data_IF_093232253150
#
_entry.id   IF_093232253150
#
_cell.length_a   1.000
_cell.length_b   1.000
_cell.length_c   1.000
_cell.angle_alpha   90.00
_cell.angle_beta   90.00
_cell.angle_gamma   90.00
#
_symmetry.space_group_name_H-M   'P 1'
#
loop_
_entity.id
_entity.type
_entity.pdbx_description
1 polymer ?
#
# COMPACT_ATOMS: atom_id res chain seq x y z
N UNK A 1 9.61 -17.72 -15.69
CA UNK A 1 9.83 -16.71 -16.52
C UNK A 1 8.31 -17.10 -16.92
N UNK A 2 8.32 -17.80 -17.68
CA UNK A 2 7.05 -18.15 -18.32
C UNK A 2 5.52 -17.67 -17.81
N UNK A 3 5.71 -18.65 -16.53
CA UNK A 3 5.03 -18.55 -15.69
C UNK A 3 4.41 -17.26 -15.06
N UNK A 4 5.42 -16.58 -14.50
CA UNK A 4 5.32 -14.83 -14.27
C UNK A 4 4.60 -14.23 -14.77
N UNK A 5 4.69 -14.40 -16.39
CA UNK A 5 4.50 -13.32 -17.18
C UNK A 5 3.31 -13.85 -17.73
N UNK A 6 2.82 -15.45 -18.00
CA UNK A 6 1.63 -15.68 -17.54
C UNK A 6 0.58 -15.13 -16.38
N UNK A 7 0.84 -15.33 -15.52
CA UNK A 7 0.33 -14.95 -14.16
C UNK A 7 0.07 -13.24 -14.25
N UNK A 8 0.48 -12.48 -14.61
CA UNK A 8 0.35 -10.31 -15.11
C UNK A 8 -0.29 -10.80 -15.96
N UNK A 9 -0.29 -11.39 -17.20
CA UNK A 9 -1.01 -11.47 -18.06
C UNK A 9 -2.50 -11.81 -18.34
N UNK A 10 -2.39 -13.13 -17.33
CA UNK A 10 -3.67 -13.58 -16.83
C UNK A 10 -4.61 -12.80 -15.82
N UNK A 11 -3.72 -11.64 -14.98
CA UNK A 11 -4.27 -10.83 -14.21
C UNK A 11 -5.09 -9.90 -14.85
N UNK A 12 -4.33 -9.60 -15.92
CA UNK A 12 -4.76 -8.40 -16.89
C UNK A 12 -6.33 -9.01 -17.62
N UNK A 13 -6.39 -10.20 -18.59
CA UNK A 13 -7.00 -10.75 -18.83
C UNK A 13 -8.52 -10.86 -17.82
N UNK A 14 -7.75 -11.58 -16.31
CA UNK A 14 -9.30 -11.81 -15.40
C UNK A 14 -10.00 -10.42 -14.72
N UNK A 15 -9.07 -9.33 -15.02
CA UNK A 15 -10.01 -8.54 -14.28
C UNK A 15 -10.55 -7.72 -15.45
N UNK A 16 -10.70 -7.74 -16.78
CA UNK A 16 -11.65 -7.84 -17.89
C UNK A 16 -12.79 -8.68 -17.75
N UNK A 17 -12.81 -9.55 -16.93
CA UNK A 17 -13.97 -10.64 -17.37
C UNK A 17 -14.72 -10.37 -15.82
N UNK A 18 -16.13 -9.99 -15.64
CA UNK A 18 -17.27 -9.83 -14.65
C UNK A 18 -17.02 -10.85 -13.94
N UNK A 19 -16.94 -12.29 -13.83
CA UNK A 19 -17.73 -13.33 -13.64
C UNK A 19 -17.37 -13.87 -12.24
N UNK A 20 -15.97 -13.65 -11.68
CA UNK A 20 -15.72 -14.36 -10.57
C UNK A 20 -14.71 -13.53 -9.83
N UNK A 21 -15.27 -12.96 -8.34
CA UNK A 21 -14.19 -12.49 -7.47
C UNK A 21 -12.96 -13.20 -7.05
N UNK A 22 -13.45 -14.92 -6.88
CA UNK A 22 -12.73 -16.13 -6.39
C UNK A 22 -11.86 -16.06 -7.19
N UNK A 23 -11.96 -15.77 -8.51
CA UNK A 23 -10.71 -16.22 -9.72
C UNK A 23 -9.37 -14.77 -9.53
N UNK A 24 -10.64 -13.91 -9.50
CA UNK A 24 -9.50 -12.60 -9.23
C UNK A 24 -8.37 -12.43 -7.92
N UNK A 25 -9.22 -13.00 -6.91
CA UNK A 25 -8.56 -13.90 -5.21
C UNK A 25 -7.53 -13.91 -5.88
N UNK A 26 -7.79 -14.97 -6.57
CA UNK A 26 -6.68 -16.57 -6.76
C UNK A 26 -5.10 -15.56 -7.18
N UNK A 27 -6.14 -15.25 -8.26
CA UNK A 27 -4.72 -14.63 -9.18
C UNK A 27 -4.14 -13.18 -8.81
N UNK A 28 -4.60 -12.53 -7.82
CA UNK A 28 -4.06 -11.63 -6.65
C UNK A 28 -3.30 -12.38 -5.59
N UNK A 29 -3.54 -13.70 -5.30
CA UNK A 29 -2.74 -14.26 -4.30
C UNK A 29 -1.48 -15.36 -5.77
N UNK A 30 -1.41 -15.45 -6.33
CA UNK A 30 -0.57 -16.29 -7.56
C UNK A 30 0.48 -14.79 -7.73
N UNK A 31 -0.29 -14.03 -7.64
CA UNK A 31 1.10 -12.85 -7.56
C UNK A 31 2.01 -12.74 -6.49
N UNK A 32 1.55 -12.68 -5.29
CA UNK A 32 1.90 -12.57 -4.08
C UNK A 32 3.38 -13.94 -4.77
N UNK A 33 2.77 -14.94 -4.48
CA UNK A 33 3.33 -16.11 -4.81
C UNK A 33 4.66 -15.67 -5.62
N UNK A 34 4.47 -15.64 -6.48
CA UNK A 34 5.29 -14.84 -7.64
C UNK A 34 6.62 -14.26 -7.45
N UNK A 35 5.75 -13.06 -6.34
CA UNK A 35 7.00 -12.01 -6.29
C UNK A 35 8.96 -12.27 -6.02
N UNK A 36 9.36 -13.48 -5.78
CA UNK A 36 10.57 -13.67 -5.76
C UNK A 36 10.98 -13.95 -7.09
N UNK A 37 10.43 -14.54 -8.02
CA UNK A 37 10.77 -14.86 -9.38
C UNK A 37 10.48 -13.35 -10.25
N UNK A 38 9.31 -12.59 -9.62
CA UNK A 38 9.11 -11.53 -10.06
C UNK A 38 10.42 -10.27 -10.00
N UNK A 39 11.51 -10.21 -8.97
CA UNK A 39 12.54 -9.29 -8.69
C UNK A 39 13.48 -9.38 -9.22
N UNK A 40 13.73 -11.24 -9.93
CA UNK A 40 14.60 -11.22 -10.80
C UNK A 40 14.29 -10.77 -12.56
N UNK A 41 13.04 -10.19 -12.50
CA UNK A 41 12.16 -9.71 -13.78
C UNK A 41 11.75 -8.12 -13.54
N UNK A 42 12.57 -7.31 -13.50
CA UNK A 42 12.53 -5.39 -13.12
C UNK A 42 11.91 -5.03 -14.48
N UNK A 43 12.14 -5.48 -15.56
CA UNK A 43 10.78 -5.27 -16.75
C UNK A 43 9.04 -5.25 -16.51
N UNK A 44 8.86 -6.23 -15.06
CA UNK A 44 7.51 -7.04 -14.94
C UNK A 44 7.25 -5.69 -13.32
N UNK A 45 7.95 -5.63 -13.18
CA UNK A 45 7.58 -5.42 -11.80
C UNK A 45 7.16 -3.69 -11.75
N UNK A 46 7.32 -2.79 -12.73
CA UNK A 46 6.66 -1.65 -12.56
C UNK A 46 5.52 -1.57 -13.28
N UNK A 47 5.18 -2.70 -14.15
CA UNK A 47 3.78 -2.62 -15.15
C UNK A 47 2.97 -3.11 -14.17
N UNK A 48 2.83 -4.05 -12.92
CA UNK A 48 2.35 -4.65 -11.90
C UNK A 48 1.60 -3.09 -11.19
N UNK A 49 2.15 -2.64 -11.27
CA UNK A 49 1.45 -1.21 -9.89
C UNK A 49 0.27 -0.81 -10.53
N UNK A 50 0.01 -0.33 -12.22
CA UNK A 50 -0.70 0.19 -12.59
C UNK A 50 -2.08 -1.25 -12.50
N UNK A 51 -1.85 -2.23 -13.10
CA UNK A 51 -2.76 -3.52 -12.81
C UNK A 51 -3.57 -3.80 -11.51
N UNK A 52 -2.32 -3.59 -10.07
CA UNK A 52 -3.16 -4.20 -8.84
C UNK A 52 -3.97 -2.83 -8.69
N UNK A 53 -3.36 -1.70 -9.41
CA UNK A 53 -4.69 -0.60 -8.59
C UNK A 53 -5.78 -0.71 -9.28
N UNK A 54 -6.00 -1.11 -10.47
CA UNK A 54 -7.46 -1.00 -11.40
C UNK A 54 -7.95 -2.36 -10.69
N UNK A 55 -7.26 -2.96 -10.51
CA UNK A 55 -7.90 -4.29 -9.40
C UNK A 55 -8.15 -3.60 -8.02
N UNK A 56 -7.77 -2.74 -7.20
CA UNK A 56 -8.35 -1.92 -6.09
C UNK A 56 -9.44 -0.69 -6.67
N UNK A 57 -9.59 -0.74 -7.69
CA UNK A 57 -10.74 0.70 -8.33
C UNK A 57 -11.86 -0.59 -8.97
N UNK A 58 -11.84 -1.21 -9.72
CA UNK A 58 -12.73 -2.22 -10.19
C UNK A 58 -13.24 -3.81 -9.60
N UNK A 59 -13.27 -3.65 -8.32
CA UNK A 59 -13.53 -4.59 -7.04
C UNK A 59 -13.96 -4.09 -5.63
N UNK A 60 -14.77 -4.93 -5.38
CA UNK A 60 -15.36 -4.05 -3.67
C UNK A 60 -15.44 -5.78 -2.97
N UNK A 61 -14.97 -6.87 -3.30
CA UNK A 61 -14.68 -8.11 -3.07
C UNK A 61 -13.15 -7.78 -1.65
N UNK A 62 -13.86 -7.59 -0.65
CA UNK A 62 -12.35 -7.71 0.35
C UNK A 62 -11.31 -8.81 0.25
N UNK A 63 -11.46 -9.45 -0.23
CA UNK A 63 -10.36 -10.98 0.07
C UNK A 63 -9.27 -10.44 -1.10
N UNK A 64 -10.31 -9.87 -2.87
CA UNK A 64 -9.71 -9.53 -3.52
C UNK A 64 -8.59 -8.04 -3.14
N UNK A 65 -9.24 -7.46 -3.14
CA UNK A 65 -8.59 -5.96 -2.42
C UNK A 65 -7.60 -6.76 -0.79
N UNK A 66 -7.46 -7.01 -0.26
CA UNK A 66 -6.97 -7.14 0.84
C UNK A 66 -5.71 -7.88 -0.19
N UNK A 67 -5.81 -9.02 -1.06
CA UNK A 67 -4.81 -9.36 -1.69
C UNK A 67 -4.20 -8.67 -2.23
N UNK A 68 -4.43 -7.78 -3.03
CA UNK A 68 -4.00 -6.64 -4.23
C UNK A 68 -2.63 -6.02 -3.28
N UNK A 69 -3.48 -5.31 -2.18
CA UNK A 69 -2.45 -4.53 -1.16
C UNK A 69 -1.68 -5.30 -0.47
N UNK A 70 -1.24 -6.26 0.08
CA UNK A 70 -0.35 -7.18 0.20
C UNK A 70 0.55 -7.62 -1.07
N UNK A 71 0.40 -7.61 -2.35
CA UNK A 71 0.72 -7.59 -3.20
C UNK A 71 1.50 -6.07 -3.51
N UNK A 72 1.04 -5.16 -3.70
CA UNK A 72 1.32 -3.65 -3.41
C UNK A 72 2.47 -3.15 -2.58
N UNK A 73 2.38 -3.81 -1.45
CA UNK A 73 3.37 -3.51 -0.34
C UNK A 73 4.02 -4.39 -0.29
N UNK A 74 4.18 -6.13 -0.60
CA UNK A 74 5.61 -6.95 -0.98
C UNK A 74 6.33 -6.05 -2.32
N UNK A 75 5.54 -5.75 -3.41
CA UNK A 75 6.19 -4.96 -4.50
C UNK A 75 6.87 -3.44 -4.57
N UNK A 76 6.97 -3.18 -3.42
CA UNK A 76 7.66 -1.42 -2.72
C UNK A 76 8.40 -1.56 -1.45
N UNK A 77 8.01 -2.93 -0.37
CA UNK A 77 8.98 -2.59 0.23
C UNK A 77 10.21 -3.82 0.39
N UNK A 78 10.35 -4.70 -0.95
CA UNK A 78 10.87 -6.03 -0.88
C UNK A 78 10.01 -7.08 -0.16
N UNK A 79 10.87 -8.53 -0.30
CA UNK A 79 9.79 -9.80 0.19
C UNK A 79 10.93 -10.31 0.95
N UNK A 80 10.93 -10.70 1.92
CA UNK A 80 10.56 -12.02 2.92
C UNK A 80 9.82 -13.07 2.93
N UNK A 81 9.75 -13.62 1.32
CA UNK A 81 8.57 -14.77 1.54
C UNK A 81 9.53 -15.82 2.79
N UNK A 82 10.58 -15.57 3.47
CA UNK A 82 10.74 -17.12 3.88
C UNK A 82 10.37 -17.14 5.59
N UNK A 83 9.30 -16.11 5.89
CA UNK A 83 8.88 -16.64 7.15
C UNK A 83 7.21 -17.25 5.91
N UNK A 84 6.77 -18.13 6.35
CA UNK A 84 5.36 -18.79 5.96
C UNK A 84 4.08 -17.84 6.26
N UNK A 85 4.07 -16.80 6.14
CA UNK A 85 3.08 -15.72 6.73
C UNK A 85 2.89 -14.60 5.75
N UNK A 86 2.00 -13.79 5.78
CA UNK A 86 1.94 -12.41 5.58
C UNK A 86 2.29 -11.45 6.71
N UNK A 87 3.38 -10.54 6.35
CA UNK A 87 4.04 -10.14 7.51
C UNK A 87 3.52 -8.78 7.83
N UNK A 88 3.07 -9.64 9.00
CA UNK A 88 2.13 -8.70 10.14
C UNK A 88 3.09 -7.69 10.86
N UNK A 89 4.35 -7.48 10.36
CA UNK A 89 5.75 -6.86 10.89
C UNK A 89 6.30 -6.07 9.84
N UNK A 90 6.58 -4.91 9.82
CA UNK A 90 7.51 -3.89 8.41
C UNK A 90 8.27 -4.43 8.45
N UNK A 91 8.70 -5.09 7.75
CA UNK A 91 10.25 -6.10 7.06
C UNK A 91 10.63 -5.39 5.81
N UNK A 92 11.39 -3.87 5.73
CA UNK A 92 12.02 -3.80 4.33
C UNK A 92 12.57 -4.32 4.04
N UNK A 93 13.15 -5.06 3.03
CA UNK A 93 14.41 -5.93 2.23
C UNK A 93 14.86 -5.21 0.95
N UNK A 94 15.31 -4.84 0.65
CA UNK A 94 16.43 -3.55 -0.82
C UNK A 94 15.77 -4.91 -1.52
N UNK A 95 15.64 -4.24 -2.75
CA UNK A 95 15.59 -5.00 -3.63
C UNK A 95 16.86 -5.09 -4.64
N UNK A 96 16.78 -6.66 -5.10
CA UNK A 96 17.88 -7.02 -5.16
C UNK A 96 19.15 -6.36 -6.51
N UNK A 97 18.03 -5.39 -7.35
CA UNK A 97 18.34 -4.72 -9.17
C UNK A 97 17.62 -3.46 -8.70
N UNK A 98 16.51 -2.93 -8.43
CA UNK A 98 15.83 -1.50 -8.35
C UNK A 98 16.32 -1.10 -6.91
N UNK A 99 16.41 0.58 -7.08
CA UNK A 99 16.40 1.22 -6.06
C UNK A 99 15.18 1.37 -4.95
N UNK A 100 15.41 1.35 -4.01
CA UNK A 100 14.02 2.00 -2.98
C UNK A 100 13.24 2.93 -3.50
N UNK A 101 13.81 4.05 -3.67
CA UNK A 101 13.72 5.22 -4.42
C UNK A 101 12.89 4.93 -5.72
N UNK A 102 13.57 4.51 -6.62
CA UNK A 102 13.25 4.11 -8.06
C UNK A 102 11.55 3.25 -7.63
N UNK A 103 11.54 2.54 -7.11
CA UNK A 103 10.55 1.44 -6.53
C UNK A 103 9.18 2.68 -6.35
N UNK A 104 9.49 3.35 -5.02
CA UNK A 104 8.46 4.36 -4.13
C UNK A 104 8.14 5.28 -5.79
N UNK A 105 9.11 5.44 -6.57
CA UNK A 105 8.60 6.58 -7.55
C UNK A 105 7.71 5.71 -8.43
N UNK A 106 8.16 4.10 -9.00
CA UNK A 106 7.21 4.04 -10.02
C UNK A 106 5.17 3.56 -9.21
N UNK A 107 5.70 3.26 -7.92
CA UNK A 107 4.62 3.08 -7.10
C UNK A 107 3.59 4.22 -7.00
N UNK A 108 4.20 5.66 -6.97
CA UNK A 108 3.84 7.00 -7.26
C UNK A 108 3.31 7.10 -8.23
N UNK A 109 4.16 6.91 -9.17
CA UNK A 109 3.68 7.75 -11.14
C UNK A 109 2.33 6.38 -11.51
N UNK A 110 2.04 5.25 -10.72
CA UNK A 110 0.92 4.57 -10.86
C UNK A 110 -0.65 5.15 -10.19
N UNK A 111 -0.42 6.04 -9.53
CA UNK A 111 -1.66 6.55 -8.96
C UNK A 111 -2.04 5.60 -7.95
N UNK A 112 -1.52 4.91 -7.41
CA UNK A 112 -1.81 3.67 -6.19
C UNK A 112 -1.99 4.63 -4.99
N UNK A 113 -1.23 5.62 -4.82
CA UNK A 113 -1.51 6.10 -2.95
C UNK A 113 -2.85 6.56 -2.98
N UNK A 114 -3.88 7.56 -3.83
CA UNK A 114 -5.04 8.14 -3.77
C UNK A 114 -6.18 7.13 -3.92
N UNK A 115 -5.85 5.75 -4.08
CA UNK A 115 -6.63 4.37 -4.13
C UNK A 115 -6.33 4.07 -2.68
N UNK A 116 -5.32 3.79 -2.24
CA UNK A 116 -5.48 3.07 -1.11
C UNK A 116 -5.86 4.00 0.14
N UNK A 117 -5.58 5.00 0.05
CA UNK A 117 -6.52 6.03 1.08
C UNK A 117 -8.11 6.08 1.23
N UNK A 118 -8.52 5.51 0.16
CA UNK A 118 -9.83 5.79 -0.41
C UNK A 118 -10.54 4.35 0.56
N UNK A 119 -9.86 3.21 0.75
CA UNK A 119 -9.82 2.05 1.51
C UNK A 119 -9.63 2.30 2.32
N UNK A 120 -8.86 3.08 2.96
CA UNK A 120 -9.70 3.40 4.66
C UNK A 120 -10.93 3.96 5.48
N UNK A 121 -11.61 2.77 5.22
CA UNK A 121 -12.67 2.85 5.75
C UNK A 121 -13.11 1.70 6.83
N UNK A 122 -14.22 1.73 7.50
CA UNK A 122 -14.27 0.89 8.87
C UNK A 122 -14.75 -0.64 8.60
N UNK A 123 -15.26 -0.56 7.53
CA UNK A 123 -15.90 -2.01 7.12
C UNK A 123 -14.64 -2.76 6.60
N UNK A 124 -13.75 -2.00 5.88
CA UNK A 124 -12.84 -2.94 5.12
C UNK A 124 -11.42 -3.53 6.07
N UNK A 125 -11.69 -3.94 7.68
CA UNK A 125 -11.05 -3.77 8.40
C UNK A 125 -9.68 -5.14 7.73
N UNK A 126 -9.48 -6.10 7.15
CA UNK A 126 -8.99 -6.99 6.74
C UNK A 126 -8.28 -6.30 5.73
N UNK A 127 -8.41 -5.23 5.12
CA UNK A 127 -7.78 -4.36 3.51
C UNK A 127 -7.28 -3.46 4.38
N UNK A 128 -7.34 -2.92 5.77
CA UNK A 128 -6.18 -1.68 6.15
C UNK A 128 -5.23 -2.10 6.47
N UNK A 129 -4.81 -3.22 7.33
CA UNK A 129 -3.42 -3.73 7.49
C UNK A 129 -2.67 -3.47 6.44
N UNK A 130 -2.82 -4.26 5.50
CA UNK A 130 -1.98 -4.59 4.15
C UNK A 130 -2.02 -2.89 3.13
N UNK A 131 -3.48 -2.31 3.37
CA UNK A 131 -3.32 -0.93 3.13
C UNK A 131 -1.99 0.10 3.33
N UNK A 132 -2.27 0.28 4.94
CA UNK A 132 -1.37 0.96 6.08
C UNK A 132 -0.18 0.49 5.73
N UNK A 133 0.53 -0.60 5.44
CA UNK A 133 1.90 -1.10 5.45
C UNK A 133 2.29 -0.14 3.90
N UNK A 134 1.59 -0.78 2.60
CA UNK A 134 1.99 -0.33 1.28
C UNK A 134 1.93 1.33 1.63
N UNK A 135 1.19 1.92 1.89
CA UNK A 135 1.57 3.60 1.99
C UNK A 135 2.36 3.69 2.88
N UNK A 136 2.77 2.99 4.05
CA UNK A 136 4.22 3.58 5.16
C UNK A 136 5.06 3.18 4.45
N UNK A 137 5.43 2.51 3.07
CA UNK A 137 6.83 2.03 1.96
C UNK A 137 7.36 3.63 1.80
N UNK A 138 6.36 4.66 1.19
CA UNK A 138 6.91 5.56 0.76
C UNK A 138 7.26 6.71 2.22
N UNK A 139 6.88 6.26 3.03
CA UNK A 139 7.18 7.46 4.51
C UNK A 139 8.82 6.74 4.92
N UNK A 140 8.90 5.39 4.69
CA UNK A 140 10.84 4.50 5.11
C UNK A 140 11.61 5.06 3.92
N UNK A 141 10.90 4.36 2.57
CA UNK A 141 12.02 4.23 1.67
C UNK A 141 12.08 4.85 0.78
N UNK A 142 10.82 6.14 0.64
CA UNK A 142 11.04 7.23 -0.06
C UNK A 142 12.20 8.10 -0.04
N UNK A 143 12.61 9.13 -0.65
CA UNK A 143 13.31 10.33 -0.93
C UNK A 143 12.32 11.73 -0.14
N UNK A 144 12.86 12.65 0.26
CA UNK A 144 12.08 13.78 0.56
C UNK A 144 10.93 14.36 0.00
N UNK A 145 11.35 14.31 -1.49
CA UNK A 145 10.47 14.70 -2.50
C UNK A 145 8.94 13.63 -2.19
N UNK A 146 9.45 12.28 -2.65
CA UNK A 146 8.11 11.40 -2.48
C UNK A 146 7.10 11.75 -0.68
N UNK A 147 8.21 11.38 -0.09
CA UNK A 147 7.32 12.12 1.37
C UNK A 147 6.91 13.17 1.37
N UNK A 148 7.11 14.54 0.75
CA UNK A 148 6.19 15.72 0.54
C UNK A 148 4.75 15.17 -0.42
N UNK A 149 5.07 14.78 -1.68
CA UNK A 149 4.28 14.10 -1.80
C UNK A 149 2.95 13.43 -1.52
N UNK A 150 3.31 12.81 -0.32
CA UNK A 150 2.48 11.67 0.37
C UNK A 150 1.85 12.32 0.95
N UNK A 151 2.33 13.30 1.83
CA UNK A 151 1.08 14.79 2.10
C UNK A 151 0.30 15.49 1.44
N UNK A 152 0.96 16.03 0.37
CA UNK A 152 -0.04 16.45 -0.56
C UNK A 152 -0.99 16.07 -1.08
N UNK A 153 -0.94 14.72 -1.06
CA UNK A 153 -1.78 13.71 -1.77
C UNK A 153 -3.35 13.67 -0.86
N UNK A 154 -3.97 13.28 -2.33
CA UNK A 154 -5.56 13.24 -1.69
C UNK A 154 -6.26 11.84 -1.85
N UNK A 155 -6.68 11.20 -1.15
CA UNK A 155 -7.86 10.14 -1.44
C UNK A 155 -8.85 10.66 -2.59
N UNK A 156 -9.57 9.77 -3.18
CA UNK A 156 -10.13 10.29 -4.62
C UNK A 156 -11.55 10.74 -4.04
N UNK A 157 -11.72 10.67 -2.25
CA UNK A 157 -12.81 11.24 -1.87
C UNK A 157 -12.54 12.72 -1.26
N UNK A 158 -10.99 13.26 -1.72
CA UNK A 158 -10.65 14.38 -1.48
C UNK A 158 -10.37 14.81 -0.08
N UNK A 159 -10.15 13.70 0.86
CA UNK A 159 -9.27 13.58 2.14
C UNK A 159 -7.81 13.60 2.05
N UNK A 160 -7.16 14.61 3.05
CA UNK A 160 -5.82 14.32 2.89
C UNK A 160 -5.49 12.97 4.14
N UNK A 161 -3.93 12.28 3.85
CA UNK A 161 -3.56 11.01 4.60
C UNK A 161 -4.08 11.43 5.65
N UNK A 162 -3.75 12.49 6.54
CA UNK A 162 -4.24 12.46 8.22
C UNK A 162 -5.51 12.54 8.79
N UNK A 163 -6.32 12.90 7.38
CA UNK A 163 -7.86 13.03 7.98
C UNK A 163 -8.10 11.28 7.77
N UNK A 164 -7.35 10.69 6.84
CA UNK A 164 -8.07 9.10 6.36
C UNK A 164 -7.85 8.59 7.88
N UNK A 165 -6.57 8.96 7.86
CA UNK A 165 -5.31 8.33 9.59
C UNK A 165 -6.32 8.83 10.67
N UNK A 166 -7.03 9.47 10.93
CA UNK A 166 -7.54 10.03 12.43
C UNK A 166 -9.23 9.58 12.27
N UNK A 167 -9.17 9.15 11.25
CA UNK A 167 -10.75 8.06 10.69
C UNK A 167 -10.24 7.03 11.43
N UNK A 168 -9.37 6.31 10.92
CA UNK A 168 -8.99 5.10 11.10
C UNK A 168 -9.14 5.07 12.88
N UNK A 169 -8.27 6.12 13.41
CA UNK A 169 -7.85 5.82 14.41
C UNK A 169 -9.63 6.57 15.81
N UNK A 170 -10.31 7.04 15.25
CA UNK A 170 -11.22 7.16 16.13
C UNK A 170 -11.96 5.86 16.16
N UNK A 171 -12.21 4.81 14.93
CA UNK A 171 -13.07 4.16 14.53
C UNK A 171 -12.38 3.05 16.10
N UNK A 172 -11.37 2.97 16.56
CA UNK A 172 -10.60 2.14 17.12
C UNK A 172 -9.68 0.79 15.83
N UNK A 173 -9.50 1.42 15.21
CA UNK A 173 -8.88 0.40 13.53
C UNK A 173 -7.61 0.45 14.03
N UNK A 174 -6.61 -0.71 14.15
CA UNK A 174 -4.93 -0.61 13.84
C UNK A 174 -4.52 0.41 14.50
N UNK A 175 -5.26 1.33 15.46
CA UNK A 175 -4.45 2.10 16.41
C UNK A 175 -2.98 2.37 16.60
N UNK A 176 -2.49 1.04 16.57
CA UNK A 176 -1.05 1.30 16.96
C UNK A 176 -0.15 1.77 15.75
N UNK A 177 -0.16 0.92 14.45
CA UNK A 177 -0.16 1.32 13.40
C UNK A 177 -0.17 2.59 12.58
N UNK A 178 -1.44 3.02 12.67
CA UNK A 178 -2.07 4.45 12.61
C UNK A 178 -1.22 5.46 13.47
N UNK A 179 -1.14 5.13 14.84
CA UNK A 179 0.16 6.16 15.29
C UNK A 179 1.54 6.08 15.02
N UNK A 180 1.94 5.09 14.59
CA UNK A 180 3.01 5.09 13.66
C UNK A 180 3.37 5.87 12.83
N UNK A 181 2.50 5.47 11.81
CA UNK A 181 2.47 6.03 10.39
C UNK A 181 2.06 7.72 10.55
N UNK A 182 1.08 7.85 11.78
CA UNK A 182 1.62 9.39 11.88
C UNK A 182 2.89 9.87 12.56
N UNK A 183 3.32 9.11 12.92
CA UNK A 183 4.76 9.32 13.50
C UNK A 183 5.38 9.40 12.55
N UNK A 184 5.90 8.23 11.45
CA UNK A 184 6.65 8.68 10.33
C UNK A 184 6.24 9.67 9.63
N UNK A 185 5.34 9.99 8.91
CA UNK A 185 4.82 11.16 8.40
C UNK A 185 5.00 12.89 8.98
N UNK A 186 5.23 12.85 10.25
CA UNK A 186 5.29 14.13 11.10
C UNK A 186 7.06 14.09 11.21
N UNK A 187 7.75 13.06 11.72
CA UNK A 187 9.47 12.80 11.96
C UNK A 187 9.91 13.40 10.83
N UNK A 188 9.33 12.71 9.58
CA UNK A 188 9.93 13.40 8.33
C UNK A 188 10.12 14.62 7.98
N UNK A 189 10.10 15.27 8.59
CA UNK A 189 9.84 17.12 8.22
C UNK A 189 10.15 17.71 9.18
N UNK A 190 12.07 17.88 9.04
CA UNK A 190 12.46 19.00 10.40
C UNK A 190 11.91 20.29 10.48
N UNK A 191 11.09 20.55 9.59
CA UNK A 191 10.16 22.00 9.61
C UNK A 191 8.84 21.81 10.49
N UNK A 192 8.57 20.48 10.27
CA UNK A 192 6.74 20.72 10.39
C UNK A 192 6.76 20.19 12.30
N UNK A 193 7.47 19.92 12.67
CA UNK A 193 7.10 19.93 14.47
C UNK A 193 6.64 21.09 15.23
N UNK A 194 6.16 22.47 14.32
CA UNK A 194 6.13 23.23 14.82
C UNK A 194 4.17 23.43 14.89
N UNK A 195 4.00 23.13 13.83
CA UNK A 195 2.34 23.30 12.79
C UNK A 195 1.43 22.30 13.22
N UNK A 196 1.97 20.72 13.63
CA UNK A 196 1.01 19.94 13.68
C UNK A 196 0.64 19.51 15.27
N UNK A 197 2.16 20.14 16.27
CA UNK A 197 1.53 20.00 17.52
C UNK A 197 0.95 20.73 18.32
N UNK A 198 0.44 21.88 17.78
CA UNK A 198 -0.79 22.82 17.92
C UNK A 198 -2.21 22.21 18.12
N UNK A 199 -2.21 21.39 16.60
CA UNK A 199 -3.97 20.68 16.40
C UNK A 199 -3.97 19.45 17.34
N UNK A 200 -2.85 18.58 17.80
CA UNK A 200 -2.58 17.86 18.75
C UNK A 200 -3.08 17.71 20.46
N UNK A 201 -3.26 19.00 20.50
CA UNK A 201 -3.82 19.63 21.77
C UNK A 201 -4.92 19.64 22.10
N UNK A 202 -5.95 19.62 21.37
CA UNK A 202 -7.02 19.31 21.37
C UNK A 202 -7.95 17.63 20.67
N UNK A 203 -7.24 16.98 20.20
CA UNK A 203 -7.26 15.35 20.83
C UNK A 203 -7.44 14.96 22.29
N UNK A 204 -8.61 15.51 22.83
CA UNK A 204 -8.68 14.68 24.07
C UNK A 204 -9.26 13.57 24.35
N UNK A 205 -7.96 12.39 24.36
CA UNK A 205 -8.61 11.06 24.84
C UNK A 205 -9.35 10.91 25.84
N UNK A 206 -10.52 10.83 26.18
CA UNK A 206 -10.98 11.20 27.51
C UNK A 206 -10.99 9.03 27.71
N UNK A 207 -10.16 8.78 28.94
CA UNK A 207 -10.20 7.74 29.09
C UNK A 207 -11.57 7.08 29.55
#
# INVERSE_FOLDING_TARGET
MLETLVNLFLLNEILGRDDSSALKSEAAKAVIDSIPELFELTDLVKPAFPTLRNLLTSNVDEEVLKNACWALYYLSAGADLTSNGYCTRLTFIPHPVVSDSDMIKAFCQADVLPVLLDLFKDDLRSVIHPAINTVTCISVLGDEHQKEMLIDTRSIAKRNVLDCLLGLLKSGIEEEMVCMFIAYVTIGSTQRAKVHILDLKHVRIDS
#
